data_IF_470365989739
#
_entry.id   IF_470365989739
#
_cell.length_a   1.000
_cell.length_b   1.000
_cell.length_c   1.000
_cell.angle_alpha   90.00
_cell.angle_beta   90.00
_cell.angle_gamma   90.00
#
_symmetry.space_group_name_H-M   'P 1'
#
loop_
_entity.id
_entity.type
_entity.pdbx_description
1 polymer ?
#
# COMPACT_ATOMS: atom_id res chain seq x y z
N UNK A 1 7.82 2.03 12.78
CA UNK A 1 6.27 1.06 11.92
C UNK A 1 6.69 -0.10 11.49
N UNK A 2 5.00 -0.47 12.25
CA UNK A 2 4.86 -2.33 12.19
C UNK A 2 4.73 -2.26 10.76
N UNK A 3 5.08 -3.70 10.45
CA UNK A 3 4.55 -4.24 8.99
C UNK A 3 3.85 -5.77 9.40
N UNK A 4 2.75 -6.90 8.47
CA UNK A 4 2.85 -7.95 8.64
C UNK A 4 3.44 -8.46 7.43
N UNK A 5 4.65 -9.51 7.86
CA UNK A 5 5.38 -10.44 6.36
C UNK A 5 4.52 -10.86 5.69
N UNK A 6 5.06 -10.81 4.43
CA UNK A 6 4.03 -11.38 2.95
C UNK A 6 3.57 -12.71 3.75
N UNK A 7 4.54 -13.60 4.41
CA UNK A 7 4.21 -14.85 4.39
C UNK A 7 3.17 -15.19 5.74
N UNK A 8 2.92 -14.30 6.62
CA UNK A 8 1.85 -13.61 7.24
C UNK A 8 1.05 -13.78 6.88
N UNK A 9 0.67 -12.52 5.88
CA UNK A 9 -0.39 -12.35 5.01
C UNK A 9 -0.58 -12.85 3.78
N UNK A 10 -0.06 -13.67 3.46
CA UNK A 10 -1.09 -14.70 2.64
C UNK A 10 -2.02 -15.85 3.07
N UNK A 11 -1.45 -16.10 4.59
CA UNK A 11 -2.48 -16.97 5.61
C UNK A 11 -3.55 -16.39 5.63
N UNK A 12 -3.99 -14.92 5.65
CA UNK A 12 -4.67 -14.05 6.33
C UNK A 12 -5.55 -13.71 5.22
N UNK A 13 -4.86 -13.56 4.11
CA UNK A 13 -5.66 -12.65 2.80
C UNK A 13 -6.80 -12.59 2.90
N UNK A 14 -7.98 -13.82 2.97
CA UNK A 14 -9.08 -14.18 2.82
C UNK A 14 -9.69 -13.79 3.37
N UNK A 15 -9.08 -13.43 5.05
CA UNK A 15 -10.05 -12.13 6.26
C UNK A 15 -9.89 -11.19 5.24
N UNK A 16 -8.72 -10.35 4.74
CA UNK A 16 -9.30 -9.22 3.98
C UNK A 16 -10.11 -8.82 3.10
N UNK A 17 -10.67 -9.85 2.11
CA UNK A 17 -11.21 -9.81 0.76
C UNK A 17 -13.37 -9.97 1.56
N UNK A 18 -13.47 -10.52 2.88
CA UNK A 18 -14.66 -10.55 3.73
C UNK A 18 -14.53 -9.15 4.15
N UNK A 19 -16.03 -8.65 4.06
CA UNK A 19 -16.51 -7.70 4.13
C UNK A 19 -16.13 -7.82 6.18
N UNK A 20 -16.35 -8.03 6.71
CA UNK A 20 -16.64 -8.41 8.31
C UNK A 20 -15.02 -8.13 8.60
N UNK A 21 -14.08 -7.48 7.84
CA UNK A 21 -12.75 -6.73 8.13
C UNK A 21 -12.90 -5.17 7.90
N UNK A 22 -14.32 -4.71 8.39
CA UNK A 22 -14.85 -3.31 8.35
C UNK A 22 -14.13 -2.67 9.18
N UNK A 23 -13.69 -3.36 10.32
CA UNK A 23 -13.23 -1.95 11.26
C UNK A 23 -11.37 -2.24 11.27
N UNK A 24 -10.84 -1.20 11.53
CA UNK A 24 -9.23 -1.33 11.63
C UNK A 24 -8.94 -2.13 13.09
N UNK A 25 -9.75 -1.50 13.88
CA UNK A 25 -9.20 -2.63 15.18
C UNK A 25 -9.78 -4.23 14.98
N UNK A 26 -10.58 -4.31 14.28
CA UNK A 26 -10.39 -5.88 14.08
C UNK A 26 -9.52 -6.42 13.56
N UNK A 27 -9.48 -5.63 12.16
CA UNK A 27 -7.93 -6.24 11.77
C UNK A 27 -6.80 -6.37 12.39
N UNK A 28 -6.08 -4.97 13.31
CA UNK A 28 -5.42 -5.20 14.24
C UNK A 28 -5.19 -6.23 15.19
N UNK A 29 -6.44 -6.66 16.06
CA UNK A 29 -6.55 -7.44 16.76
C UNK A 29 -6.00 -8.99 15.87
N UNK A 30 -6.70 -8.77 15.03
CA UNK A 30 -6.46 -10.47 14.64
C UNK A 30 -4.75 -10.27 14.06
N UNK A 31 -4.21 -9.22 13.66
CA UNK A 31 -3.11 -9.16 13.14
C UNK A 31 -1.45 -9.16 14.10
N UNK A 32 -2.36 -8.58 15.38
CA UNK A 32 -1.05 -7.93 16.10
C UNK A 32 0.18 -8.74 16.77
N UNK A 33 -0.15 -10.20 17.02
CA UNK A 33 0.82 -11.31 17.20
C UNK A 33 2.16 -11.76 16.36
N UNK A 34 1.32 -11.41 14.77
CA UNK A 34 2.37 -11.40 13.63
C UNK A 34 2.97 -10.38 12.79
N UNK A 35 2.72 -8.93 13.53
CA UNK A 35 3.43 -7.92 13.25
C UNK A 35 4.76 -8.05 13.82
N UNK A 36 5.51 -7.21 12.86
CA UNK A 36 6.98 -7.25 12.72
C UNK A 36 7.26 -5.06 13.01
N UNK A 37 7.76 -4.88 14.02
CA UNK A 37 8.39 -3.48 13.67
C UNK A 37 9.37 -3.70 13.53
N UNK A 38 9.69 -2.37 12.45
CA UNK A 38 11.15 -2.33 11.47
C UNK A 38 11.23 -0.77 11.92
N UNK A 39 12.21 -0.89 12.23
CA UNK A 39 13.19 0.73 13.02
C UNK A 39 14.27 0.61 11.62
N UNK A 40 13.73 2.13 10.88
CA UNK A 40 14.59 2.47 9.70
C UNK A 40 15.39 3.37 10.36
N UNK A 41 16.79 3.22 10.21
CA UNK A 41 17.71 4.74 10.79
C UNK A 41 17.32 5.51 9.36
N UNK A 42 18.07 6.76 9.95
CA UNK A 42 18.44 8.14 8.92
C UNK A 42 19.34 7.38 7.61
N UNK A 43 19.00 7.90 6.53
CA UNK A 43 19.59 7.18 5.28
C UNK A 43 19.32 5.93 4.69
N UNK A 44 18.30 5.42 5.35
CA UNK A 44 17.30 3.94 4.84
C UNK A 44 16.17 4.27 4.25
N UNK A 45 15.60 3.30 3.47
CA UNK A 45 14.81 3.13 2.85
C UNK A 45 13.81 1.86 3.40
N UNK A 46 12.44 2.41 2.88
CA UNK A 46 11.94 0.12 3.29
C UNK A 46 10.72 0.65 2.20
N UNK A 47 11.23 -0.58 1.34
CA UNK A 47 9.70 -0.22 0.11
C UNK A 47 9.30 -2.25 0.54
N UNK A 48 8.05 -2.12 0.35
CA UNK A 48 6.89 -2.62 0.51
C UNK A 48 5.86 -2.76 0.04
N UNK A 49 4.75 -3.95 -0.28
CA UNK A 49 4.26 -3.79 -1.01
C UNK A 49 2.69 -3.31 -0.32
N UNK A 50 2.12 -2.12 -0.93
CA UNK A 50 1.51 -1.04 -0.17
C UNK A 50 0.31 -2.13 0.73
N UNK A 51 -0.52 -3.36 0.26
CA UNK A 51 -1.26 -4.22 0.64
C UNK A 51 -0.96 -4.98 1.50
N UNK A 52 0.30 -4.93 2.60
CA UNK A 52 0.51 -5.34 3.34
C UNK A 52 0.20 -4.12 4.48
N UNK A 53 -0.83 -5.06 5.70
CA UNK A 53 -1.18 -3.82 7.19
C UNK A 53 0.02 -3.73 7.76
N UNK A 54 -0.11 -2.13 7.47
CA UNK A 54 1.18 -1.50 8.27
C UNK A 54 0.52 0.13 8.92
N UNK A 55 1.78 0.31 9.28
CA UNK A 55 0.83 1.53 10.88
C UNK A 55 2.15 1.66 11.43
N UNK A 56 2.04 2.92 12.33
CA UNK A 56 2.71 3.50 13.41
C UNK A 56 2.21 3.74 14.86
N UNK A 57 2.75 3.24 15.72
CA UNK A 57 1.96 3.89 17.16
C UNK A 57 2.61 5.33 17.42
N UNK A 58 1.77 5.51 18.74
CA UNK A 58 1.80 7.13 19.00
C UNK A 58 3.59 7.46 19.36
N UNK A 59 3.69 8.45 18.98
CA UNK A 59 5.49 8.79 19.18
C UNK A 59 5.69 8.93 20.40
N UNK A 60 6.15 8.46 21.68
CA UNK A 60 6.66 8.74 22.89
C UNK A 60 7.58 9.25 23.33
N UNK A 61 8.60 9.99 22.33
CA UNK A 61 9.96 10.28 22.77
C UNK A 61 9.72 11.66 22.51
N UNK A 62 10.66 12.39 22.94
CA UNK A 62 11.31 14.06 22.93
C UNK A 62 11.03 14.50 21.86
N UNK A 63 11.36 13.41 20.85
CA UNK A 63 12.29 13.90 19.59
C UNK A 63 11.55 14.10 18.30
N UNK A 64 10.53 14.75 17.39
CA UNK A 64 9.84 14.73 15.78
C UNK A 64 10.33 14.13 14.38
N UNK A 65 9.89 13.12 14.56
CA UNK A 65 10.46 11.97 13.24
C UNK A 65 9.68 12.62 12.19
N UNK A 66 10.31 12.98 11.30
CA UNK A 66 10.28 13.13 9.35
C UNK A 66 10.15 11.54 8.57
N UNK A 67 9.21 11.61 8.16
CA UNK A 67 9.16 10.42 7.27
C UNK A 67 8.89 11.19 5.92
N UNK A 68 8.92 10.95 4.69
CA UNK A 68 8.67 10.59 3.45
C UNK A 68 7.97 9.58 3.03
N UNK A 69 6.91 9.30 2.24
CA UNK A 69 6.52 8.58 1.72
C UNK A 69 5.73 8.75 0.10
N UNK A 70 6.20 7.55 -0.50
CA UNK A 70 6.05 7.88 -1.83
C UNK A 70 5.21 6.86 -2.37
N UNK A 71 4.62 6.57 -3.36
CA UNK A 71 3.88 5.41 -4.28
C UNK A 71 4.45 5.34 -5.53
N UNK A 72 4.66 4.00 -5.58
CA UNK A 72 5.08 3.73 -7.17
C UNK A 72 4.22 2.50 -7.89
N UNK A 73 3.92 2.40 -9.32
CA UNK A 73 3.33 1.88 -9.93
C UNK A 73 3.83 1.16 -11.10
N UNK A 74 3.55 -0.07 -11.79
CA UNK A 74 3.34 0.40 -12.93
C UNK A 74 2.95 1.44 -13.67
N UNK A 75 3.25 1.40 -15.09
CA UNK A 75 1.93 2.21 -15.91
C UNK A 75 0.35 1.67 -16.49
N UNK A 76 0.67 0.71 -16.22
CA UNK A 76 -0.16 -0.11 -16.80
C UNK A 76 -0.60 -1.51 -15.63
N UNK A 77 -0.44 -1.29 -14.67
CA UNK A 77 -0.87 -1.36 -12.80
C UNK A 77 -2.26 -0.54 -12.49
N UNK A 78 -3.12 -1.26 -12.35
CA UNK A 78 -4.77 -0.96 -11.78
C UNK A 78 -4.24 -0.83 -10.18
N UNK A 79 -5.07 0.64 -10.24
CA UNK A 79 -4.87 1.17 -8.56
C UNK A 79 -6.29 1.54 -8.30
N UNK A 80 -7.32 0.69 -8.35
CA UNK A 80 -8.29 1.29 -8.03
C UNK A 80 -8.78 2.46 -9.13
N UNK A 81 -9.54 3.53 -8.79
CA UNK A 81 -10.10 5.04 -9.42
C UNK A 81 -8.65 5.97 -9.75
N UNK A 82 -7.66 5.55 -9.21
CA UNK A 82 -6.70 6.59 -8.98
C UNK A 82 -5.88 6.87 -10.12
N UNK A 83 -5.85 7.54 -11.10
CA UNK A 83 -5.39 7.82 -12.44
C UNK A 83 -4.26 8.20 -12.41
N UNK A 84 -3.55 7.72 -13.73
CA UNK A 84 -2.13 9.08 -14.14
C UNK A 84 -2.52 9.86 -14.66
N UNK A 85 -1.69 10.94 -14.27
CA UNK A 85 -2.03 12.62 -14.46
C UNK A 85 -3.06 13.01 -13.55
N UNK A 86 -3.26 12.34 -12.55
CA UNK A 86 -4.46 13.05 -11.53
C UNK A 86 -3.34 12.87 -9.88
N UNK A 87 -3.59 11.31 -9.91
CA UNK A 87 -2.86 11.15 -8.87
C UNK A 87 -1.71 10.27 -8.80
N UNK A 88 -0.73 10.04 -9.84
CA UNK A 88 0.07 9.28 -10.23
C UNK A 88 0.67 10.16 -11.33
N UNK A 89 2.00 10.96 -11.32
CA UNK A 89 2.68 11.64 -12.34
C UNK A 89 3.68 10.38 -12.82
N UNK A 90 4.12 10.46 -14.03
CA UNK A 90 5.14 9.74 -14.51
C UNK A 90 6.37 10.09 -14.21
N UNK A 91 7.14 9.70 -13.70
CA UNK A 91 8.63 9.78 -13.67
C UNK A 91 9.47 10.27 -14.82
N UNK A 92 8.71 9.39 -15.90
CA UNK A 92 9.65 9.66 -17.27
C UNK A 92 8.85 10.08 -18.55
N UNK A 93 8.35 11.27 -19.15
CA UNK A 93 7.23 11.02 -20.06
C UNK A 93 8.26 10.41 -21.25
N UNK A 94 8.32 8.97 -21.25
CA UNK A 94 8.47 8.52 -22.67
C UNK A 94 7.14 8.46 -23.62
N UNK A 95 7.27 7.64 -24.83
CA UNK A 95 6.04 7.49 -25.60
C UNK A 95 5.21 6.30 -24.82
N UNK A 96 5.59 4.98 -24.31
CA UNK A 96 5.54 4.38 -23.47
C UNK A 96 4.51 4.50 -22.59
N UNK A 97 4.67 5.81 -22.09
CA UNK A 97 3.92 6.72 -20.70
C UNK A 97 2.96 7.42 -21.44
N UNK A 98 3.15 7.87 -22.29
CA UNK A 98 2.02 8.64 -23.26
C UNK A 98 0.79 7.46 -23.17
N UNK A 99 1.08 6.37 -23.57
CA UNK A 99 -0.16 5.36 -24.19
C UNK A 99 -0.35 4.91 -22.51
N UNK A 100 0.44 4.73 -21.74
CA UNK A 100 -0.24 4.01 -20.34
C UNK A 100 -1.09 5.45 -19.59
N UNK A 101 -1.06 6.44 -19.90
CA UNK A 101 -1.86 8.12 -19.13
C UNK A 101 -3.22 7.10 -19.86
N UNK A 102 -3.07 7.39 -21.30
CA UNK A 102 -4.12 6.96 -22.02
C UNK A 102 -5.44 5.53 -22.17
N UNK A 103 -4.28 4.38 -21.46
CA UNK A 103 -4.81 3.42 -21.03
C UNK A 103 -6.39 2.91 -20.69
N UNK A 104 -7.07 2.59 -20.89
CA UNK A 104 -8.54 2.31 -20.34
C UNK A 104 -8.33 0.72 -20.14
N UNK A 105 -8.29 0.75 -18.59
CA UNK A 105 -9.13 -1.17 -18.57
C UNK A 105 -10.00 -1.81 -18.97
N UNK A 106 -10.15 -3.29 -19.71
CA UNK A 106 -11.42 -3.60 -19.74
C UNK A 106 -12.03 -3.29 -18.91
N UNK A 107 -13.61 -2.77 -18.77
CA UNK A 107 -14.43 -3.11 -18.21
C UNK A 107 -14.79 -4.69 -17.83
N UNK A 108 -14.62 -4.98 -16.65
CA UNK A 108 -15.09 -6.48 -16.15
C UNK A 108 -16.73 -6.85 -16.01
N UNK A 109 -17.14 -7.52 -16.23
CA UNK A 109 -18.50 -7.87 -16.72
C UNK A 109 -19.18 -8.50 -15.32
N UNK A 110 -18.68 -7.17 -13.70
CA UNK A 110 -19.10 -7.56 -12.97
C UNK A 110 -20.38 -6.24 -12.54
N UNK A 111 -20.61 -5.59 -13.34
CA UNK A 111 -20.85 -3.86 -13.30
C UNK A 111 -22.12 -3.97 -14.36
N UNK A 112 -22.59 -4.86 -14.35
CA UNK A 112 -24.14 -4.93 -15.05
C UNK A 112 -25.18 -5.25 -14.45
#
# INVERSE_FOLDING_TARGET
MYILPPNKYDKIKKFFLNKESSSSEKIFNKIKKDLKWINIKYGQILLFNQCLPHGNIVNKENETRWSLNCRFKGIFTPYNDKKIGEFFEPITLRKISEYGIRYKLPKTNEES
#
